data_IF_496854394261
#
_entry.id   IF_496854394261
#
_cell.length_a   1.000
_cell.length_b   1.000
_cell.length_c   1.000
_cell.angle_alpha   90.00
_cell.angle_beta   90.00
_cell.angle_gamma   90.00
#
_symmetry.space_group_name_H-M   'P 1'
#
loop_
_entity.id
_entity.type
_entity.pdbx_description
1 polymer ?
#
# COMPACT_ATOMS: atom_id res chain seq x y z
N UNK A 1 -10.97 -6.65 1.37
CA UNK A 1 -9.87 -7.91 0.05
C UNK A 1 -8.96 -8.12 0.43
N UNK A 2 -8.38 -8.43 1.70
CA UNK A 2 -6.91 -9.40 1.71
C UNK A 2 -7.13 -10.52 1.57
N UNK A 3 -8.64 -10.87 2.49
CA UNK A 3 -9.15 -12.64 2.62
C UNK A 3 -9.70 -13.20 1.34
N UNK A 4 -10.04 -12.33 0.29
CA UNK A 4 -10.60 -13.16 -0.71
C UNK A 4 -9.70 -13.42 -1.79
N UNK A 5 -8.47 -12.87 -1.85
CA UNK A 5 -6.85 -13.36 -2.17
C UNK A 5 -6.64 -14.20 -1.60
N UNK A 6 -6.38 -14.21 -0.43
CA UNK A 6 -5.81 -15.62 -0.01
C UNK A 6 -6.72 -16.89 -0.15
N UNK A 7 -7.94 -17.12 0.04
CA UNK A 7 -9.07 -17.85 -0.24
C UNK A 7 -8.91 -18.06 -1.82
N UNK A 8 -8.65 -17.37 -2.81
CA UNK A 8 -8.59 -17.75 -4.33
C UNK A 8 -7.60 -18.07 -4.60
N UNK A 9 -6.39 -17.81 -3.60
CA UNK A 9 -5.01 -18.93 -3.86
C UNK A 9 -4.78 -20.12 -3.22
N UNK A 10 -6.11 -20.36 -2.19
CA UNK A 10 -5.66 -21.39 -1.52
C UNK A 10 -5.29 -21.41 -0.03
N UNK A 11 -4.39 -20.17 0.02
CA UNK A 11 -3.67 -19.75 1.82
C UNK A 11 -4.32 -19.30 2.65
N UNK A 12 -5.77 -20.04 2.47
CA UNK A 12 -6.77 -19.81 3.79
C UNK A 12 -7.99 -20.39 3.42
N UNK A 13 -8.43 -21.34 3.96
CA UNK A 13 -10.17 -21.76 3.89
C UNK A 13 -11.14 -20.36 4.76
N UNK A 14 -12.12 -20.55 4.06
CA UNK A 14 -13.17 -19.89 3.62
C UNK A 14 -13.44 -19.41 5.51
N UNK A 15 -13.76 -20.97 6.32
CA UNK A 15 -14.10 -21.08 7.43
C UNK A 15 -13.34 -20.32 8.37
N UNK A 16 -12.18 -20.11 8.25
CA UNK A 16 -10.20 -19.78 9.17
C UNK A 16 -10.81 -18.51 8.63
N UNK A 17 -11.67 -17.13 7.94
CA UNK A 17 -11.39 -15.98 7.91
C UNK A 17 -11.51 -15.27 9.18
N UNK A 18 -10.80 -14.80 9.98
CA UNK A 18 -11.67 -14.14 11.18
C UNK A 18 -12.86 -13.36 10.77
N UNK A 19 -13.66 -13.01 11.63
CA UNK A 19 -14.96 -12.04 11.78
C UNK A 19 -14.33 -10.94 11.76
N UNK A 20 -15.00 -9.54 11.77
CA UNK A 20 -14.64 -8.00 11.63
C UNK A 20 -15.89 -7.27 11.40
N UNK A 21 -16.30 -7.15 12.74
CA UNK A 21 -17.19 -6.37 13.13
C UNK A 21 -17.16 -4.94 11.92
N UNK A 22 -18.20 -4.81 11.37
CA UNK A 22 -18.29 -3.46 10.17
C UNK A 22 -18.72 -3.88 8.78
N UNK A 23 -17.92 -5.58 8.65
CA UNK A 23 -17.86 -6.20 7.73
C UNK A 23 -18.60 -7.36 7.04
N UNK A 24 -19.85 -7.10 6.38
CA UNK A 24 -20.32 -8.12 6.34
C UNK A 24 -20.22 -8.49 5.23
N UNK A 25 -19.16 -9.65 5.10
CA UNK A 25 -19.23 -10.59 3.96
C UNK A 25 -19.37 -12.04 4.16
N UNK A 26 -20.19 -12.73 3.30
CA UNK A 26 -20.06 -14.38 3.72
C UNK A 26 -19.25 -14.99 2.72
N UNK A 27 -18.36 -15.78 3.58
CA UNK A 27 -16.92 -16.43 3.28
C UNK A 27 -17.46 -17.83 2.31
N UNK A 28 -17.99 -18.15 3.70
CA UNK A 28 -18.48 -19.52 3.46
C UNK A 28 -19.39 -19.84 2.76
N UNK A 29 -19.63 -20.68 1.36
CA UNK A 29 -20.61 -20.77 0.19
C UNK A 29 -21.15 -22.70 0.62
N UNK A 30 -21.87 -23.06 -0.34
CA UNK A 30 -22.03 -24.55 0.05
C UNK A 30 -21.12 -25.50 -0.48
N UNK A 31 -19.40 -25.18 -0.94
CA UNK A 31 -18.30 -25.68 -0.72
C UNK A 31 -17.91 -25.20 -0.39
N UNK A 32 -16.24 -26.10 -0.39
CA UNK A 32 -14.60 -25.05 -0.21
C UNK A 32 -14.37 -24.45 -1.62
N UNK A 33 -14.68 -25.03 -3.12
CA UNK A 33 -14.81 -24.56 -4.42
C UNK A 33 -15.58 -23.62 -4.54
N UNK A 34 -16.92 -23.89 -4.19
CA UNK A 34 -17.72 -22.41 -4.50
C UNK A 34 -17.31 -21.17 -3.70
N UNK A 35 -16.94 -21.73 -1.92
CA UNK A 35 -16.06 -20.06 -1.82
C UNK A 35 -14.99 -19.80 -2.27
N UNK A 36 -14.20 -21.00 -3.24
CA UNK A 36 -12.68 -20.25 -3.88
C UNK A 36 -13.22 -19.48 -4.93
N UNK A 37 -14.28 -20.22 -5.57
CA UNK A 37 -14.63 -19.42 -6.95
C UNK A 37 -15.36 -18.28 -6.73
N UNK A 38 -16.17 -17.92 -5.42
CA UNK A 38 -16.28 -16.62 -5.01
C UNK A 38 -15.34 -15.95 -4.48
N UNK A 39 -14.09 -15.70 -4.11
CA UNK A 39 -13.35 -15.06 -4.03
C UNK A 39 -12.61 -14.75 -5.10
N UNK A 40 -12.39 -15.35 -5.68
CA UNK A 40 -11.66 -15.40 -7.52
C UNK A 40 -12.75 -14.12 -8.01
N UNK A 41 -13.83 -14.42 -7.73
CA UNK A 41 -14.57 -13.59 -8.61
C UNK A 41 -14.77 -12.36 -8.44
N UNK A 42 -14.33 -12.22 -6.57
CA UNK A 42 -13.92 -10.98 -5.71
C UNK A 42 -12.70 -10.23 -6.30
N UNK A 43 -11.74 -10.98 -6.04
CA UNK A 43 -10.30 -10.51 -6.14
C UNK A 43 -9.97 -10.19 -7.62
N UNK A 44 -10.94 -10.71 -8.78
CA UNK A 44 -10.26 -10.26 -9.95
C UNK A 44 -11.26 -9.16 -10.36
N UNK A 45 -12.95 -8.92 -9.79
CA UNK A 45 -13.30 -7.78 -10.04
C UNK A 45 -12.69 -6.49 -9.43
N UNK A 46 -11.94 -6.77 -8.40
CA UNK A 46 -10.76 -5.28 -7.89
C UNK A 46 -9.51 -5.52 -8.17
N UNK A 47 -9.20 -6.23 -9.48
CA UNK A 47 -7.99 -6.37 -10.35
C UNK A 47 -6.65 -6.49 -9.22
N UNK A 48 -6.93 -7.23 -8.01
CA UNK A 48 -6.04 -7.95 -7.19
C UNK A 48 -4.94 -8.51 -7.85
N UNK A 49 -3.83 -8.59 -7.84
CA UNK A 49 -2.46 -8.81 -8.13
C UNK A 49 -1.92 -9.24 -7.05
N UNK A 50 -2.05 -8.51 -5.71
CA UNK A 50 -1.02 -9.48 -4.54
C UNK A 50 -2.05 -8.96 -3.46
N UNK A 51 -2.12 -9.96 -2.46
CA UNK A 51 -3.35 -9.85 -1.34
C UNK A 51 -3.01 -8.81 -0.33
N UNK A 52 -3.79 -7.28 -0.48
CA UNK A 52 -3.86 -6.32 0.10
C UNK A 52 -3.21 -6.61 1.62
N UNK A 53 -2.31 -5.34 2.31
CA UNK A 53 -1.82 -5.46 3.14
C UNK A 53 -2.91 -5.09 4.47
N UNK A 54 -2.93 -5.87 5.48
CA UNK A 54 -3.67 -5.33 6.39
C UNK A 54 -3.29 -4.54 7.79
N UNK A 55 -1.81 -4.46 7.63
CA UNK A 55 -0.95 -3.86 8.63
C UNK A 55 0.24 -2.99 7.63
N UNK A 56 0.15 -2.21 7.39
CA UNK A 56 1.35 -1.68 6.34
C UNK A 56 0.96 0.19 7.04
N UNK A 57 2.24 1.08 6.64
CA UNK A 57 2.20 2.22 6.71
C UNK A 57 0.81 3.08 6.51
N UNK A 58 0.57 2.72 4.98
CA UNK A 58 -0.78 2.91 4.57
C UNK A 58 -1.68 2.50 5.62
N UNK A 59 -2.19 1.73 6.47
CA UNK A 59 -3.03 1.51 7.12
C UNK A 59 -3.19 2.18 8.52
N UNK A 60 -1.79 2.44 8.69
CA UNK A 60 -1.50 3.43 9.70
C UNK A 60 -1.50 4.46 9.53
N UNK A 61 -1.88 5.56 8.62
CA UNK A 61 -1.98 6.50 8.12
C UNK A 61 -0.76 7.31 8.43
N UNK A 62 0.60 6.43 7.88
CA UNK A 62 1.79 6.81 8.23
C UNK A 62 2.74 6.93 6.82
N UNK A 63 1.96 6.27 6.08
CA UNK A 63 2.44 6.66 4.46
C UNK A 63 1.23 7.53 3.23
N UNK A 64 2.16 7.75 2.08
CA UNK A 64 1.55 8.22 1.33
C UNK A 64 1.97 7.99 -0.17
N UNK A 65 1.63 7.73 -1.36
CA UNK A 65 1.60 7.58 -2.51
C UNK A 65 1.85 8.59 -3.40
N UNK A 66 2.92 9.23 -3.88
CA UNK A 66 3.21 10.10 -4.18
C UNK A 66 4.04 10.31 -5.48
N UNK A 67 3.99 10.68 -6.68
CA UNK A 67 4.82 10.77 -7.74
C UNK A 67 5.07 11.70 -7.79
N UNK A 68 6.48 12.94 -7.81
CA UNK A 68 6.50 14.05 -7.94
C UNK A 68 7.22 13.93 -8.76
N UNK A 69 6.66 14.94 -9.98
CA UNK A 69 7.17 15.85 -11.40
C UNK A 69 7.30 16.97 -11.60
N UNK A 70 7.99 17.47 -12.64
CA UNK A 70 8.81 18.78 -12.63
C UNK A 70 9.02 19.47 -11.88
N UNK A 71 10.09 19.11 -11.28
CA UNK A 71 10.81 19.77 -10.21
C UNK A 71 12.29 19.93 -10.16
N UNK A 72 12.94 19.44 -11.15
CA UNK A 72 14.13 19.12 -11.53
C UNK A 72 14.51 21.27 -11.68
N UNK A 73 15.75 21.10 -11.33
CA UNK A 73 16.01 22.69 -11.14
C UNK A 73 15.05 23.70 -10.48
N UNK A 74 14.30 23.16 -9.68
CA UNK A 74 13.93 24.35 -8.62
C UNK A 74 14.79 24.09 -7.03
N UNK A 75 13.93 25.03 -6.48
CA UNK A 75 14.78 25.27 -5.01
C UNK A 75 13.44 24.61 -4.49
N UNK A 76 13.89 23.88 -3.16
CA UNK A 76 12.37 23.87 -2.22
C UNK A 76 13.57 23.67 -0.72
N UNK A 77 12.84 24.60 0.49
CA UNK A 77 13.58 24.37 1.40
C UNK A 77 13.69 23.22 2.26
N UNK A 78 14.46 22.59 3.44
CA UNK A 78 14.79 22.05 3.99
C UNK A 78 13.55 22.12 5.23
N UNK A 79 13.70 21.52 6.43
CA UNK A 79 13.18 21.43 7.67
C UNK A 79 14.09 22.55 8.36
N UNK A 80 15.42 22.90 7.95
CA UNK A 80 15.67 23.87 8.75
C UNK A 80 15.93 25.07 7.67
N UNK A 81 15.59 25.41 6.64
CA UNK A 81 15.20 26.72 5.94
C UNK A 81 16.00 26.88 5.25
N UNK A 82 16.93 25.88 5.03
CA UNK A 82 17.80 25.96 3.78
C UNK A 82 17.23 25.87 2.16
N UNK A 83 17.65 26.55 1.26
CA UNK A 83 17.52 26.50 0.04
C UNK A 83 17.94 24.94 -0.93
N UNK A 84 17.63 24.12 -0.77
CA UNK A 84 18.24 23.18 -1.76
C UNK A 84 17.80 23.11 -3.33
N UNK A 85 18.71 23.10 -4.43
CA UNK A 85 18.76 23.20 -5.57
C UNK A 85 18.26 21.56 -5.79
N UNK A 86 17.46 20.91 -6.96
CA UNK A 86 16.69 19.73 -7.11
C UNK A 86 17.65 19.06 -8.74
N UNK A 87 18.46 18.67 -8.74
CA UNK A 87 19.59 18.58 -9.63
C UNK A 87 18.77 17.14 -10.32
N UNK A 88 18.49 16.14 -9.68
CA UNK A 88 17.91 14.73 -10.18
C UNK A 88 16.55 14.44 -8.91
N UNK A 89 15.66 13.65 -9.55
CA UNK A 89 14.67 13.37 -8.34
C UNK A 89 14.78 12.65 -7.01
N UNK A 90 16.36 11.99 -7.07
CA UNK A 90 16.61 11.10 -5.46
C UNK A 90 17.35 12.55 -4.53
N UNK A 91 17.43 13.40 -5.52
CA UNK A 91 17.67 14.54 -3.94
C UNK A 91 16.58 15.27 -3.38
N UNK A 92 15.36 14.88 -3.95
CA UNK A 92 14.53 14.94 -3.29
C UNK A 92 13.98 13.87 -1.72
N UNK A 93 15.17 13.13 -1.85
CA UNK A 93 15.06 11.79 -0.53
C UNK A 93 15.69 12.46 0.34
N UNK A 94 16.83 13.39 0.39
CA UNK A 94 17.40 14.02 1.59
C UNK A 94 16.34 15.11 2.12
N UNK A 95 16.03 15.75 0.56
CA UNK A 95 15.32 16.37 1.55
C UNK A 95 13.81 16.75 2.32
N UNK A 96 13.06 15.76 1.72
CA UNK A 96 12.28 14.54 2.40
C UNK A 96 12.68 13.92 4.04
N UNK A 97 13.71 13.70 3.94
CA UNK A 97 13.77 12.91 5.34
C UNK A 97 14.50 14.32 6.33
N UNK A 98 14.97 15.49 6.23
CA UNK A 98 14.83 16.87 7.01
C UNK A 98 13.37 16.71 7.45
N UNK A 99 12.00 16.09 6.56
CA UNK A 99 10.87 16.94 7.31
C UNK A 99 10.24 15.20 7.79
N UNK A 100 11.08 14.52 8.57
CA UNK A 100 10.50 13.37 8.95
C UNK A 100 9.69 12.30 7.51
N UNK A 101 10.06 12.43 6.35
CA UNK A 101 9.67 11.93 4.67
C UNK A 101 10.58 10.98 4.28
N UNK A 102 10.14 10.10 4.40
CA UNK A 102 11.54 8.85 3.90
C UNK A 102 10.76 8.08 2.65
N UNK A 103 12.03 8.06 1.93
CA UNK A 103 11.74 7.82 0.12
C UNK A 103 12.04 6.30 0.65
N UNK A 104 10.83 5.62 -0.06
CA UNK A 104 11.55 3.30 -0.26
C UNK A 104 11.85 3.56 -2.24
N UNK A 105 12.73 3.62 -1.49
CA UNK A 105 13.40 3.46 -3.50
C UNK A 105 12.82 2.22 -3.98
N UNK A 106 12.78 1.16 -3.66
CA UNK A 106 12.25 -0.56 -4.77
C UNK A 106 10.49 -0.08 -4.93
N UNK A 107 10.02 1.05 -4.16
CA UNK A 107 8.78 1.56 -4.31
C UNK A 107 8.61 2.81 -5.30
N UNK A 108 8.54 3.12 -6.38
CA UNK A 108 8.68 4.55 -6.54
C UNK A 108 7.62 5.58 -6.21
N UNK A 109 6.52 5.31 -5.48
CA UNK A 109 5.58 6.56 -5.53
C UNK A 109 5.58 6.38 -3.71
N UNK A 110 6.01 5.50 -3.17
CA UNK A 110 5.98 5.34 -2.05
C UNK A 110 6.90 6.68 -0.61
N UNK A 111 6.54 7.15 0.05
CA UNK A 111 6.59 7.98 1.03
C UNK A 111 5.96 7.77 2.59
N UNK A 112 7.00 7.31 3.48
CA UNK A 112 6.48 6.94 4.79
C UNK A 112 7.05 7.76 6.22
N UNK A 113 7.12 7.83 7.23
CA UNK A 113 7.41 8.08 8.21
C UNK A 113 9.00 7.22 8.57
N UNK A 114 8.88 6.16 8.21
CA UNK A 114 10.17 5.22 8.37
C UNK A 114 10.91 5.08 6.91
N UNK A 115 10.47 5.28 5.57
CA UNK A 115 10.33 4.62 4.44
C UNK A 115 10.14 3.27 4.12
N UNK A 116 9.60 2.80 4.98
CA UNK A 116 8.63 1.23 4.62
C UNK A 116 7.39 1.22 4.36
#
# INVERSE_FOLDING_TARGET
MHYSSKISRGDIKADKVPAMDGVNIDWVHDSDDGSKKAASAMAKGYTIVYPPALISRHTEKAAVDMTITSIIGKKIKNASGEEVEIKKLSDLNAVGATYGVNKLVSDPPHWSDDGH
#
